data_IF_573789289351
#
_entry.id   IF_573789289351
#
_cell.length_a   1.000
_cell.length_b   1.000
_cell.length_c   1.000
_cell.angle_alpha   90.00
_cell.angle_beta   90.00
_cell.angle_gamma   90.00
#
_symmetry.space_group_name_H-M   'P 1'
#
loop_
_entity.id
_entity.type
_entity.pdbx_description
1 polymer ?
#
# COMPACT_ATOMS: atom_id res chain seq x y z
N UNK A 1 60.16 -27.28 30.86
CA UNK A 1 60.76 -26.71 29.72
C UNK A 1 60.32 -25.70 29.55
N UNK A 2 60.93 -23.95 29.58
CA UNK A 2 61.98 -23.47 28.73
C UNK A 2 61.29 -23.08 27.42
N UNK A 3 60.78 -21.78 26.89
CA UNK A 3 61.33 -20.70 26.88
C UNK A 3 60.59 -19.23 25.98
N UNK A 4 60.30 -18.56 27.37
CA UNK A 4 60.96 -16.80 26.65
C UNK A 4 60.71 -16.62 24.87
N UNK A 5 60.29 -15.63 24.36
CA UNK A 5 60.98 -13.79 25.05
C UNK A 5 60.23 -13.11 23.89
N UNK A 6 59.33 -11.91 24.26
CA UNK A 6 59.32 -10.63 24.74
C UNK A 6 60.06 -10.11 23.32
N UNK A 7 59.54 -8.82 22.80
CA UNK A 7 59.65 -8.35 21.75
C UNK A 7 58.98 -6.57 21.53
N UNK A 8 58.94 -5.26 21.52
CA UNK A 8 57.88 -4.27 21.68
C UNK A 8 59.04 -3.00 21.48
N UNK A 9 58.27 -2.58 20.28
CA UNK A 9 58.53 -1.11 20.02
C UNK A 9 58.32 -0.24 18.82
N UNK A 10 58.14 0.99 18.66
CA UNK A 10 57.35 1.39 17.65
C UNK A 10 58.40 2.94 17.12
N UNK A 11 58.21 3.55 16.27
CA UNK A 11 57.72 4.40 14.95
C UNK A 11 58.93 5.03 14.21
N UNK A 12 58.88 5.69 13.37
CA UNK A 12 58.48 7.16 12.88
C UNK A 12 58.15 7.15 11.54
N UNK A 13 57.47 8.36 11.45
CA UNK A 13 57.28 9.02 10.15
C UNK A 13 58.65 10.35 9.55
N UNK A 14 58.83 11.14 9.07
CA UNK A 14 57.87 11.18 7.47
C UNK A 14 58.65 11.35 6.20
N UNK A 15 58.65 12.45 5.18
CA UNK A 15 59.14 13.42 4.20
C UNK A 15 59.07 13.03 2.76
N UNK A 16 58.74 13.37 1.42
CA UNK A 16 58.51 14.82 1.00
C UNK A 16 58.58 15.01 -0.46
N UNK A 17 58.36 15.99 -0.83
CA UNK A 17 58.41 16.74 -2.19
C UNK A 17 57.15 16.79 -3.09
N UNK A 18 57.10 17.65 -3.41
CA UNK A 18 56.79 19.00 -4.14
C UNK A 18 57.62 18.85 -5.59
N UNK A 19 56.29 19.57 -6.52
CA UNK A 19 55.72 20.50 -6.75
C UNK A 19 56.60 20.76 -8.59
N UNK A 20 56.00 20.91 -10.00
CA UNK A 20 56.60 21.85 -10.78
C UNK A 20 55.62 22.67 -11.60
N UNK A 21 54.97 23.76 -11.97
CA UNK A 21 54.31 25.05 -12.40
C UNK A 21 54.53 25.15 -14.15
N UNK A 22 53.87 25.96 -14.35
CA UNK A 22 54.06 26.63 -15.69
C UNK A 22 53.03 26.54 -16.71
N UNK A 23 52.74 28.00 -17.85
CA UNK A 23 52.64 29.27 -17.34
C UNK A 23 52.13 29.44 -18.83
N UNK A 24 51.64 30.90 -18.97
CA UNK A 24 50.79 31.60 -19.84
C UNK A 24 51.60 31.57 -21.13
N UNK A 25 50.05 32.23 -22.78
CA UNK A 25 50.07 33.16 -23.28
C UNK A 25 49.71 32.95 -24.37
N UNK A 26 48.57 33.42 -24.74
CA UNK A 26 47.57 35.00 -25.28
C UNK A 26 48.74 34.84 -26.74
N UNK A 27 47.36 35.03 -27.79
CA UNK A 27 47.34 35.92 -28.95
C UNK A 27 45.77 36.37 -29.33
N UNK A 28 45.87 37.48 -29.26
CA UNK A 28 44.46 38.76 -29.38
C UNK A 28 45.01 39.25 -30.92
N UNK A 29 43.80 39.69 -31.39
CA UNK A 29 43.21 41.25 -32.70
C UNK A 29 42.58 40.79 -33.85
N UNK A 30 41.66 41.10 -33.52
CA UNK A 30 40.52 42.49 -34.29
C UNK A 30 41.04 42.38 -35.99
N UNK A 31 40.08 42.79 -36.59
CA UNK A 31 38.74 43.85 -36.35
C UNK A 31 37.78 43.66 -38.09
N UNK A 32 36.85 44.60 -38.23
CA UNK A 32 35.76 45.12 -38.79
C UNK A 32 34.83 44.58 -39.65
N UNK A 33 33.82 44.57 -40.03
CA UNK A 33 32.94 45.49 -41.25
C UNK A 33 32.20 44.45 -42.16
N UNK A 34 30.92 44.35 -42.14
CA UNK A 34 29.87 44.85 -43.41
C UNK A 34 29.20 43.27 -44.26
N UNK A 35 27.79 43.44 -44.27
CA UNK A 35 26.69 43.25 -45.16
C UNK A 35 26.46 41.57 -45.21
N UNK A 36 25.34 41.23 -45.79
CA UNK A 36 24.97 40.17 -45.87
C UNK A 36 23.58 39.17 -45.72
N UNK A 37 22.42 39.57 -46.36
CA UNK A 37 21.30 38.76 -45.98
C UNK A 37 20.96 37.49 -46.13
N UNK A 38 20.03 36.99 -45.33
CA UNK A 38 19.29 36.20 -46.11
C UNK A 38 19.04 34.22 -45.53
N UNK A 39 18.30 34.33 -44.66
CA UNK A 39 17.01 33.03 -44.68
C UNK A 39 17.81 31.61 -44.65
N UNK A 40 17.25 30.82 -43.73
CA UNK A 40 16.85 29.81 -43.29
C UNK A 40 17.91 28.49 -43.48
N UNK A 41 17.21 27.81 -42.43
CA UNK A 41 16.96 25.70 -42.18
C UNK A 41 18.61 25.16 -42.02
N UNK A 42 18.85 24.60 -40.70
CA UNK A 42 19.18 23.45 -39.88
C UNK A 42 20.49 22.70 -40.35
N UNK A 43 21.31 22.89 -39.72
CA UNK A 43 22.30 21.85 -39.67
C UNK A 43 21.82 20.93 -38.95
N UNK A 44 22.26 19.14 -38.92
CA UNK A 44 21.71 18.05 -38.02
C UNK A 44 23.02 18.31 -36.84
N UNK A 45 22.51 18.14 -35.90
CA UNK A 45 23.29 17.43 -34.79
C UNK A 45 22.97 16.66 -33.74
N UNK A 46 23.31 15.19 -33.81
CA UNK A 46 23.02 14.10 -33.15
C UNK A 46 22.75 14.61 -31.57
N UNK A 47 21.64 13.47 -30.81
CA UNK A 47 21.64 13.11 -29.98
C UNK A 47 20.63 11.72 -29.43
N UNK A 48 21.35 11.33 -28.77
CA UNK A 48 20.99 9.93 -28.26
C UNK A 48 19.56 10.33 -27.49
N UNK A 49 17.99 9.21 -28.31
CA UNK A 49 17.37 8.85 -27.30
C UNK A 49 17.41 7.99 -26.59
N UNK A 50 18.27 8.39 -25.48
CA UNK A 50 17.49 7.47 -24.24
C UNK A 50 15.99 7.63 -24.01
N UNK A 51 15.69 6.53 -24.53
CA UNK A 51 14.17 5.92 -23.88
C UNK A 51 14.15 6.21 -22.29
N UNK A 52 13.89 7.07 -21.95
CA UNK A 52 13.15 7.04 -20.36
C UNK A 52 12.09 6.79 -20.35
N UNK A 53 11.78 5.02 -20.35
CA UNK A 53 10.70 4.70 -19.47
C UNK A 53 10.66 4.45 -18.30
N UNK A 54 9.77 6.11 -18.44
CA UNK A 54 9.48 6.36 -16.56
C UNK A 54 7.93 5.35 -16.92
N UNK A 55 8.41 4.29 -16.47
CA UNK A 55 7.34 3.07 -16.17
C UNK A 55 6.21 3.81 -14.75
N UNK A 56 5.47 4.63 -15.50
CA UNK A 56 4.13 4.64 -14.62
C UNK A 56 3.63 3.64 -13.92
N UNK A 57 3.95 3.60 -12.30
CA UNK A 57 3.78 2.08 -11.66
C UNK A 57 2.21 1.83 -11.52
N UNK A 58 2.22 0.15 -11.29
CA UNK A 58 1.10 0.22 -11.64
C UNK A 58 -0.30 0.30 -10.90
N UNK A 59 -1.29 0.83 -11.64
CA UNK A 59 -2.45 1.64 -10.88
C UNK A 59 -3.02 1.46 -9.21
N UNK A 60 -2.70 -0.28 -9.31
CA UNK A 60 -3.01 -0.34 -7.64
C UNK A 60 -2.52 0.41 -6.97
N UNK A 61 -1.36 0.48 -7.07
CA UNK A 61 0.08 1.55 -5.92
C UNK A 61 -0.90 2.68 -6.14
N UNK A 62 -1.41 3.23 -7.17
CA UNK A 62 -2.01 4.48 -7.58
C UNK A 62 -3.46 5.04 -7.03
N UNK A 63 -3.54 5.39 -5.71
CA UNK A 63 -4.86 5.29 -5.46
C UNK A 63 -4.50 6.89 -5.54
N UNK A 64 -5.55 7.16 -7.32
CA UNK A 64 -5.95 8.54 -7.82
C UNK A 64 -6.90 9.01 -6.70
N UNK A 65 -6.41 10.34 -6.27
CA UNK A 65 -6.69 10.90 -5.37
C UNK A 65 -8.14 11.33 -5.61
N UNK A 66 -9.45 10.70 -5.42
CA UNK A 66 -10.08 10.66 -5.50
C UNK A 66 -11.01 12.56 -5.62
N UNK A 67 -11.39 12.68 -7.29
CA UNK A 67 -11.33 14.07 -7.10
C UNK A 67 -13.28 14.40 -6.26
N UNK A 68 -13.65 13.79 -5.55
CA UNK A 68 -14.31 14.10 -4.13
C UNK A 68 -14.48 12.97 -3.26
N UNK A 69 -15.01 13.70 -2.14
CA UNK A 69 -14.93 12.51 -0.82
C UNK A 69 -16.35 11.77 -0.84
N UNK A 70 -16.12 10.55 -0.16
CA UNK A 70 -17.10 9.23 -0.35
C UNK A 70 -17.23 8.82 1.49
N UNK A 71 -18.40 8.61 1.38
CA UNK A 71 -18.75 7.43 2.67
C UNK A 71 -18.08 6.87 2.64
N UNK A 72 -17.26 6.30 3.84
CA UNK A 72 -16.12 5.50 4.47
C UNK A 72 -14.85 5.96 3.71
N UNK A 73 -14.42 6.96 3.64
CA UNK A 73 -12.91 7.41 3.09
C UNK A 73 -12.08 7.74 4.42
N UNK A 74 -10.94 7.38 4.39
CA UNK A 74 -10.33 7.93 5.17
C UNK A 74 -9.51 9.52 4.82
N UNK A 75 -9.78 10.26 5.23
CA UNK A 75 -9.21 11.64 5.71
C UNK A 75 -8.39 12.56 6.81
N UNK A 76 -7.86 13.61 6.44
CA UNK A 76 -6.88 14.22 7.57
C UNK A 76 -8.26 15.10 7.51
N UNK A 77 -8.28 15.99 8.97
CA UNK A 77 -8.85 17.03 9.59
C UNK A 77 -8.21 17.82 9.98
N UNK A 78 -7.70 18.90 9.97
CA UNK A 78 -7.25 20.44 11.36
C UNK A 78 -8.19 20.42 12.20
N UNK A 79 -8.36 19.87 13.20
CA UNK A 79 -9.06 20.49 14.49
C UNK A 79 -8.58 21.63 15.11
N UNK A 80 -8.64 23.01 15.53
CA UNK A 80 -8.71 23.92 16.18
C UNK A 80 -7.03 24.06 16.91
N UNK A 81 -6.46 24.06 17.44
CA UNK A 81 -4.61 24.12 17.94
C UNK A 81 -3.79 22.79 17.57
N UNK A 82 -4.39 21.39 17.07
CA UNK A 82 -4.50 20.19 16.89
C UNK A 82 -3.22 19.86 15.72
N UNK A 83 -2.57 19.34 15.17
CA UNK A 83 -2.38 18.70 13.83
C UNK A 83 -3.17 18.31 13.10
N UNK A 84 -3.40 18.00 12.11
CA UNK A 84 -3.73 17.35 11.09
C UNK A 84 -4.18 15.94 11.57
N UNK A 85 -5.45 15.60 11.85
CA UNK A 85 -5.45 14.04 12.65
C UNK A 85 -6.23 13.04 11.46
N UNK A 86 -6.32 11.71 11.65
CA UNK A 86 -6.65 10.88 10.41
C UNK A 86 -8.39 10.92 11.07
N UNK A 87 -9.48 10.32 10.01
CA UNK A 87 -10.85 10.38 10.47
C UNK A 87 -11.33 10.05 9.08
N UNK A 88 -12.14 9.48 9.41
CA UNK A 88 -13.44 8.59 8.47
C UNK A 88 -14.29 9.45 8.20
N UNK A 89 -15.10 9.60 6.78
CA UNK A 89 -16.34 10.26 6.61
C UNK A 89 -17.26 8.87 6.50
N UNK A 90 -18.35 9.79 7.89
CA UNK A 90 -19.92 8.82 7.74
C UNK A 90 -20.44 9.23 6.98
N UNK A 91 -20.57 10.62 6.42
CA UNK A 91 -21.78 11.13 5.84
C UNK A 91 -20.81 12.22 5.02
N UNK A 92 -22.09 12.41 3.74
CA UNK A 92 -21.63 13.22 2.68
C UNK A 92 -22.89 14.29 1.93
N UNK A 93 -22.98 15.43 2.46
CA UNK A 93 -23.92 16.12 2.34
C UNK A 93 -23.82 17.60 0.77
N UNK A 94 -23.44 16.65 -0.28
CA UNK A 94 -23.03 17.34 -1.70
C UNK A 94 -23.57 18.67 -1.90
N UNK A 95 -24.56 18.95 -1.59
CA UNK A 95 -25.38 20.27 -1.74
C UNK A 95 -24.83 21.49 -1.11
N UNK A 96 -24.99 20.90 0.70
CA UNK A 96 -24.23 21.74 1.66
C UNK A 96 -22.47 21.98 1.53
N UNK A 97 -21.75 21.26 0.27
CA UNK A 97 -20.13 21.00 0.53
C UNK A 97 -19.61 20.65 1.76
N UNK A 98 -20.39 19.81 2.64
CA UNK A 98 -20.08 19.23 3.81
C UNK A 98 -20.13 17.80 4.01
N UNK A 99 -19.16 17.34 4.98
CA UNK A 99 -19.06 16.16 5.40
C UNK A 99 -19.53 16.00 6.84
N UNK A 100 -19.63 14.80 7.82
CA UNK A 100 -19.87 14.22 9.16
C UNK A 100 -18.22 13.15 8.85
N UNK A 101 -17.35 13.71 9.54
CA UNK A 101 -16.31 12.99 9.52
C UNK A 101 -15.88 12.56 11.67
N UNK A 102 -15.33 11.35 11.73
CA UNK A 102 -15.06 10.77 13.22
C UNK A 102 -13.77 10.43 12.89
N UNK A 103 -13.07 11.20 14.10
CA UNK A 103 -11.77 10.90 14.43
C UNK A 103 -11.31 9.79 14.48
N UNK A 104 -10.12 9.14 13.96
CA UNK A 104 -9.88 7.71 14.22
C UNK A 104 -8.75 7.47 15.45
N UNK A 105 -9.12 7.06 16.72
CA UNK A 105 -8.45 7.25 17.86
C UNK A 105 -8.34 5.84 18.05
N UNK A 106 -7.56 5.66 19.09
CA UNK A 106 -7.25 4.24 20.02
C UNK A 106 -8.59 3.47 20.49
N UNK A 107 -9.44 4.55 20.98
CA UNK A 107 -10.32 4.16 22.15
C UNK A 107 -11.67 4.95 21.23
N UNK A 108 -11.97 4.54 20.02
CA UNK A 108 -13.14 5.52 19.47
C UNK A 108 -14.34 4.93 19.43
N UNK A 109 -15.81 5.37 19.58
CA UNK A 109 -16.57 4.42 19.35
C UNK A 109 -17.31 4.47 17.71
N UNK A 110 -17.22 3.54 16.77
CA UNK A 110 -17.47 3.79 15.84
C UNK A 110 -18.79 4.03 15.29
N UNK A 111 -20.08 3.86 16.20
CA UNK A 111 -21.42 4.10 16.46
C UNK A 111 -21.54 5.90 16.72
N UNK A 112 -20.08 6.29 17.26
CA UNK A 112 -20.15 7.58 17.93
C UNK A 112 -20.79 8.89 16.90
N UNK A 113 -20.97 9.90 16.98
CA UNK A 113 -21.64 10.71 16.62
C UNK A 113 -20.51 11.75 15.64
N UNK A 114 -20.29 11.89 14.04
CA UNK A 114 -19.32 12.63 13.52
C UNK A 114 -19.38 14.13 13.50
N UNK A 115 -18.57 15.06 13.40
CA UNK A 115 -18.30 16.22 13.65
C UNK A 115 -18.69 16.72 12.11
N UNK A 116 -19.61 17.60 11.81
CA UNK A 116 -19.71 18.09 10.31
C UNK A 116 -18.47 19.30 10.20
N UNK A 117 -18.54 18.90 8.90
CA UNK A 117 -17.01 19.96 8.35
C UNK A 117 -17.11 20.32 6.73
N UNK A 118 -16.72 21.16 6.56
CA UNK A 118 -16.49 21.62 4.93
C UNK A 118 -15.50 20.72 4.77
N UNK A 119 -15.86 20.66 3.49
CA UNK A 119 -15.56 19.77 2.22
C UNK A 119 -13.55 20.32 1.67
N UNK A 120 -13.82 21.38 1.53
CA UNK A 120 -12.74 22.00 1.41
C UNK A 120 -11.74 22.20 2.84
N UNK A 121 -11.88 21.18 3.91
CA UNK A 121 -11.13 21.39 4.86
C UNK A 121 -10.41 19.73 5.37
N UNK A 122 -11.22 19.07 4.44
CA UNK A 122 -10.42 17.68 4.28
C UNK A 122 -9.57 17.14 3.24
N UNK A 123 -8.48 16.50 3.58
CA UNK A 123 -7.40 16.09 2.48
C UNK A 123 -7.54 14.93 2.52
N UNK A 124 -7.40 14.09 1.31
CA UNK A 124 -7.56 12.72 1.39
C UNK A 124 -6.44 11.77 2.52
N UNK A 125 -6.48 10.55 2.95
CA UNK A 125 -5.36 10.23 3.99
C UNK A 125 -4.31 10.15 3.07
N UNK A 126 -4.49 9.81 1.71
CA UNK A 126 -2.77 9.22 1.33
C UNK A 126 -2.46 10.52 -0.07
N UNK A 127 -2.73 11.70 0.60
CA UNK A 127 -2.36 12.81 -0.09
C UNK A 127 -0.89 13.21 0.14
N UNK A 128 -0.31 13.78 -1.22
CA UNK A 128 0.60 14.07 -1.18
C UNK A 128 1.62 14.28 0.16
N UNK A 129 1.22 15.45 0.81
CA UNK A 129 1.91 15.58 2.27
C UNK A 129 1.62 14.48 3.01
N UNK A 130 0.93 13.58 3.29
CA UNK A 130 0.98 12.49 3.92
C UNK A 130 2.28 12.55 5.42
N UNK A 131 3.12 11.73 4.41
CA UNK A 131 4.38 12.09 5.18
C UNK A 131 4.53 13.47 6.10
N UNK A 132 4.55 14.42 6.05
CA UNK A 132 4.93 15.58 6.62
C UNK A 132 3.24 15.41 7.71
N UNK A 133 2.43 15.43 7.64
CA UNK A 133 1.02 15.16 8.16
C UNK A 133 1.54 14.61 9.52
N UNK A 134 2.13 13.35 8.81
CA UNK A 134 2.22 12.18 10.36
C UNK A 134 3.71 12.95 11.54
N UNK A 135 4.62 13.07 10.38
CA UNK A 135 5.77 13.81 11.18
C UNK A 135 5.43 14.80 12.34
N UNK A 136 4.65 15.80 11.68
CA UNK A 136 3.84 17.32 13.00
C UNK A 136 2.87 16.06 13.74
N UNK A 137 2.08 15.43 13.63
CA UNK A 137 1.16 14.70 14.36
C UNK A 137 1.96 13.61 15.68
N UNK A 138 3.46 13.08 15.24
CA UNK A 138 4.52 12.81 16.30
C UNK A 138 5.07 13.35 17.16
N UNK A 139 4.83 14.54 16.79
CA UNK A 139 6.14 15.82 17.46
C UNK A 139 5.47 15.96 19.03
N UNK A 140 3.98 15.83 19.00
CA UNK A 140 3.04 16.10 20.35
C UNK A 140 2.78 14.80 20.61
N UNK A 141 2.49 14.01 20.13
CA UNK A 141 1.03 12.56 19.88
C UNK A 141 2.15 11.60 19.29
N UNK A 142 3.09 10.88 19.36
CA UNK A 142 3.65 9.93 18.76
C UNK A 142 3.26 8.70 18.62
N UNK A 143 2.17 7.99 19.90
CA UNK A 143 1.72 6.70 20.58
C UNK A 143 0.42 7.31 19.95
N UNK A 144 -0.12 7.71 19.85
CA UNK A 144 -2.00 8.02 19.57
C UNK A 144 -1.84 7.89 17.62
N UNK A 145 -1.01 8.46 17.42
CA UNK A 145 -0.55 8.45 16.02
C UNK A 145 -0.41 7.09 15.42
N UNK A 146 0.54 6.80 16.07
CA UNK A 146 1.16 5.38 15.84
C UNK A 146 0.05 4.43 15.97
N UNK A 147 -1.10 4.84 17.51
CA UNK A 147 -2.15 3.51 17.10
C UNK A 147 -3.13 3.71 15.91
N UNK A 148 -3.18 4.88 15.43
CA UNK A 148 -4.18 5.22 14.33
C UNK A 148 -4.20 4.43 13.34
N UNK A 149 -2.70 4.88 12.88
CA UNK A 149 -1.78 3.92 11.99
C UNK A 149 -1.45 2.90 12.03
N UNK A 150 -1.90 2.03 12.87
CA UNK A 150 -1.78 0.37 13.37
C UNK A 150 -3.21 -0.03 13.02
N UNK A 151 -4.44 0.58 13.21
CA UNK A 151 -5.24 0.42 13.22
C UNK A 151 -5.79 0.56 11.31
N UNK A 152 -5.79 1.53 10.82
CA UNK A 152 -5.55 1.88 9.26
C UNK A 152 -4.88 0.94 8.49
N UNK A 153 -3.79 0.43 9.06
CA UNK A 153 -2.40 -0.49 8.61
C UNK A 153 -3.49 -1.92 8.46
N UNK A 154 -3.79 -2.19 9.45
CA UNK A 154 -4.42 -3.73 9.67
C UNK A 154 -5.54 -3.50 9.07
N UNK A 155 -6.68 -2.50 8.71
CA UNK A 155 -7.78 -2.55 8.24
C UNK A 155 -7.46 -3.00 6.63
N UNK A 156 -6.36 -2.19 6.39
CA UNK A 156 -5.89 -1.74 4.96
C UNK A 156 -5.22 -3.26 4.48
N UNK A 157 -4.48 -4.09 5.36
CA UNK A 157 -4.15 -5.30 5.11
C UNK A 157 -5.34 -6.52 4.87
N UNK A 158 -6.52 -6.06 5.47
CA UNK A 158 -7.51 -7.08 5.72
C UNK A 158 -8.13 -7.26 4.10
N UNK A 159 -8.35 -6.26 4.18
CA UNK A 159 -9.21 -5.62 3.17
C UNK A 159 -8.54 -6.04 1.11
N UNK A 160 -7.23 -5.86 1.40
CA UNK A 160 -6.43 -6.03 0.38
C UNK A 160 -6.20 -7.68 0.36
N UNK A 161 -6.24 -8.35 1.42
CA UNK A 161 -6.02 -9.74 1.63
C UNK A 161 -7.70 -10.28 1.58
N UNK A 162 -8.54 -10.05 1.34
CA UNK A 162 -9.93 -10.23 1.53
C UNK A 162 -10.40 -10.99 2.83
N UNK A 163 -9.41 -10.90 3.67
CA UNK A 163 -9.43 -11.32 4.70
C UNK A 163 -11.16 -10.66 5.66
N UNK A 164 -11.30 -9.60 5.08
CA UNK A 164 -12.09 -8.74 5.31
C UNK A 164 -13.25 -7.41 4.81
N UNK A 165 -14.08 -7.14 4.08
CA UNK A 165 -14.69 -6.89 3.06
C UNK A 165 -15.58 -5.21 3.64
N UNK A 166 -15.71 -5.37 4.65
CA UNK A 166 -16.82 -3.84 5.41
C UNK A 166 -15.57 -2.54 5.35
N UNK A 167 -16.26 -1.76 5.41
CA UNK A 167 -15.96 -0.46 5.99
C UNK A 167 -14.71 -0.12 7.61
N UNK A 168 -13.94 0.59 7.59
CA UNK A 168 -13.30 0.97 8.72
C UNK A 168 -13.93 1.06 9.81
N UNK A 169 -14.77 1.39 10.16
CA UNK A 169 -16.06 0.92 11.40
C UNK A 169 -16.72 0.31 11.68
N UNK A 170 -16.91 -0.94 10.35
CA UNK A 170 -17.33 -2.20 10.61
C UNK A 170 -15.86 -3.35 11.43
N UNK A 171 -14.52 -2.88 10.46
CA UNK A 171 -13.25 -3.75 10.81
C UNK A 171 -13.80 -3.35 12.51
N UNK A 172 -13.35 -1.71 13.04
CA UNK A 172 -13.11 -1.59 14.22
C UNK A 172 -14.04 -2.01 15.44
N UNK A 173 -15.37 -2.33 15.11
CA UNK A 173 -16.60 -3.14 15.68
C UNK A 173 -16.32 -4.68 15.68
N UNK A 174 -15.57 -4.96 14.87
CA UNK A 174 -15.59 -6.70 14.53
C UNK A 174 -14.47 -6.79 15.61
N UNK A 175 -14.98 -8.64 15.67
CA UNK A 175 -13.44 -9.17 16.66
C UNK A 175 -11.88 -9.13 15.91
N UNK A 176 -11.83 -8.98 14.59
CA UNK A 176 -10.70 -9.25 13.66
C UNK A 176 -9.84 -8.03 14.19
N UNK A 177 -10.68 -6.79 14.69
CA UNK A 177 -9.77 -6.12 14.98
C UNK A 177 -9.14 -5.67 16.91
N UNK A 178 -9.55 -6.88 17.21
CA UNK A 178 -9.40 -6.63 18.87
C UNK A 178 -7.67 -7.09 18.78
N UNK A 179 -7.14 -7.70 18.24
CA UNK A 179 -5.10 -7.81 18.44
C UNK A 179 -4.50 -6.38 18.54
N UNK A 180 -5.15 -5.92 17.86
CA UNK A 180 -4.58 -4.75 17.17
C UNK A 180 -5.12 -3.47 18.65
N UNK A 181 -6.41 -3.62 19.01
CA UNK A 181 -7.12 -3.40 19.72
C UNK A 181 -7.14 -3.19 21.49
N UNK A 182 -6.41 -4.64 21.39
CA UNK A 182 -5.68 -5.23 22.66
C UNK A 182 -4.33 -4.16 23.22
N UNK A 183 -3.88 -4.81 22.18
CA UNK A 183 -2.14 -3.53 22.02
C UNK A 183 -2.24 -2.62 22.67
N UNK A 184 -3.36 -1.72 21.67
CA UNK A 184 -3.69 -0.31 22.35
C UNK A 184 -3.74 0.05 23.54
N UNK A 185 -4.97 -1.00 23.36
CA UNK A 185 -5.23 -0.69 25.45
C UNK A 185 -4.22 -1.15 26.61
N UNK A 186 -3.33 -2.13 26.31
CA UNK A 186 -1.80 -2.48 27.02
C UNK A 186 -1.46 -1.41 27.15
N UNK A 187 -1.11 -0.63 26.48
CA UNK A 187 0.31 0.79 26.24
C UNK A 187 -0.76 2.17 26.57
N UNK A 188 -1.77 1.90 27.01
CA UNK A 188 -2.91 3.16 27.77
C UNK A 188 -2.29 3.81 28.96
N UNK A 189 -1.70 2.86 29.84
CA UNK A 189 -1.19 3.35 31.04
C UNK A 189 -0.48 5.08 30.98
N UNK A 190 0.08 5.63 29.88
CA UNK A 190 0.91 5.95 29.65
C UNK A 190 0.65 7.69 29.18
N UNK A 191 -0.55 7.25 28.02
CA UNK A 191 -0.60 8.53 27.30
C UNK A 191 -1.94 9.62 27.08
N UNK A 192 -1.33 10.85 26.89
CA UNK A 192 -2.43 11.91 26.60
C UNK A 192 -2.98 11.93 25.17
N UNK A 193 -3.95 11.85 24.36
CA UNK A 193 -4.93 12.18 23.52
C UNK A 193 -5.03 13.11 23.39
N UNK A 194 -5.71 14.08 22.21
CA UNK A 194 -6.17 14.88 21.96
C UNK A 194 -7.36 15.00 21.91
N UNK A 195 -8.32 15.28 23.40
CA UNK A 195 -9.60 15.15 23.27
C UNK A 195 -10.28 15.93 21.94
N UNK A 196 -10.41 15.55 20.58
CA UNK A 196 -11.32 15.72 19.52
C UNK A 196 -12.52 15.58 19.77
N UNK A 197 -13.26 14.46 20.80
CA UNK A 197 -14.64 14.13 20.76
C UNK A 197 -14.82 14.80 22.08
N UNK A 198 -15.01 15.90 22.51
CA UNK A 198 -15.84 16.49 23.94
C UNK A 198 -17.03 16.58 23.38
N UNK A 199 -18.03 15.59 24.14
CA UNK A 199 -19.24 15.69 24.73
C UNK A 199 -19.39 16.57 25.47
N UNK A 200 -20.13 17.46 25.68
CA UNK A 200 -20.68 17.98 26.66
C UNK A 200 -20.64 17.71 28.05
N UNK A 201 -20.79 18.04 29.00
CA UNK A 201 -20.92 17.28 30.55
C UNK A 201 -22.19 17.08 31.04
N UNK A 202 -22.40 15.99 31.44
CA UNK A 202 -23.26 15.22 31.46
C UNK A 202 -24.12 15.90 33.18
N UNK A 203 -26.03 15.96 32.75
CA UNK A 203 -26.53 16.25 33.66
C UNK A 203 -27.52 14.83 34.38
N UNK A 204 -27.39 14.59 35.32
CA UNK A 204 -28.03 13.27 36.37
C UNK A 204 -29.36 13.10 35.71
N UNK A 205 -29.31 11.91 35.48
CA UNK A 205 -29.90 10.44 35.94
C UNK A 205 -32.02 11.03 36.08
N UNK A 206 -32.90 10.47 35.43
CA UNK A 206 -33.59 9.85 35.95
C UNK A 206 -34.43 8.55 34.83
N UNK A 207 -34.40 7.34 35.54
CA UNK A 207 -34.64 5.96 34.91
C UNK A 207 -36.42 6.01 34.25
N UNK A 208 -35.69 4.72 33.35
CA UNK A 208 -37.11 3.49 33.36
C UNK A 208 -36.90 2.42 31.86
N UNK A 209 -37.35 1.83 31.74
CA UNK A 209 -37.02 0.30 32.46
C UNK A 209 -36.67 -0.84 30.88
N UNK A 210 -36.02 -1.72 31.90
CA UNK A 210 -35.99 -2.76 31.06
C UNK A 210 -36.37 -3.15 30.00
N UNK A 211 -36.35 -3.76 29.02
CA UNK A 211 -37.16 -4.73 28.32
C UNK A 211 -37.11 -3.85 26.81
N UNK A 212 -36.33 -3.97 25.74
CA UNK A 212 -37.56 -4.52 24.10
C UNK A 212 -36.10 -4.57 23.72
N UNK A 213 -35.60 -5.78 23.63
CA UNK A 213 -34.46 -6.16 22.57
C UNK A 213 -35.38 -5.56 20.55
N UNK A 214 -34.38 -4.89 20.03
CA UNK A 214 -35.18 -4.55 19.02
C UNK A 214 -34.90 -6.23 17.77
N UNK A 215 -35.74 -6.50 17.11
CA UNK A 215 -35.20 -7.65 16.25
C UNK A 215 -33.94 -7.14 15.21
N UNK A 216 -32.90 -8.01 15.21
CA UNK A 216 -32.06 -8.05 14.39
C UNK A 216 -32.20 -8.19 12.61
N UNK A 217 -32.21 -6.96 11.96
CA UNK A 217 -32.47 -6.80 10.73
C UNK A 217 -31.57 -7.63 9.87
N UNK A 218 -31.97 -8.69 9.58
CA UNK A 218 -31.20 -9.62 8.44
C UNK A 218 -30.83 -8.90 7.15
N UNK A 219 -29.12 -9.03 7.76
CA UNK A 219 -28.71 -8.06 6.17
C UNK A 219 -29.29 -9.20 5.34
N UNK A 220 -29.51 -8.55 3.86
CA UNK A 220 -29.54 -9.48 2.94
C UNK A 220 -28.19 -9.68 2.18
N UNK A 221 -28.27 -10.37 1.17
CA UNK A 221 -27.41 -11.27 0.84
C UNK A 221 -26.64 -10.07 -0.52
N UNK A 222 -25.27 -10.01 -0.77
CA UNK A 222 -24.45 -9.16 -0.83
C UNK A 222 -25.19 -9.66 -2.45
N UNK A 223 -25.95 -9.30 -3.12
CA UNK A 223 -26.86 -9.35 -4.79
C UNK A 223 -25.16 -9.09 -5.83
N UNK A 224 -24.47 -8.11 -5.56
CA UNK A 224 -23.56 -8.00 -6.31
C UNK A 224 -22.22 -9.00 -6.35
N UNK A 225 -21.86 -9.16 -5.38
CA UNK A 225 -21.07 -10.29 -5.07
C UNK A 225 -21.68 -11.81 -6.20
N UNK A 226 -22.28 -12.29 -5.59
CA UNK A 226 -23.29 -13.25 -5.96
C UNK A 226 -23.67 -13.03 -7.51
N UNK A 227 -23.59 -12.02 -8.25
CA UNK A 227 -23.43 -11.57 -9.72
C UNK A 227 -22.14 -11.69 -9.95
N UNK A 228 -20.88 -11.16 -9.47
CA UNK A 228 -19.87 -11.22 -9.89
C UNK A 228 -19.19 -13.40 -9.94
N UNK A 229 -19.82 -13.79 -8.65
CA UNK A 229 -19.66 -15.07 -8.62
C UNK A 229 -19.79 -16.13 -9.46
N UNK A 230 -21.13 -15.40 -10.05
CA UNK A 230 -22.22 -16.32 -11.53
C UNK A 230 -21.07 -15.91 -12.46
N UNK A 231 -20.54 -14.55 -12.71
CA UNK A 231 -19.81 -14.04 -14.18
C UNK A 231 -18.58 -15.06 -13.71
N UNK A 232 -17.76 -15.36 -12.94
CA UNK A 232 -16.49 -16.18 -12.50
C UNK A 232 -16.74 -17.08 -12.77
N UNK A 233 -18.23 -17.83 -12.07
CA UNK A 233 -18.27 -19.48 -12.38
C UNK A 233 -17.50 -20.05 -13.90
N UNK A 234 -17.64 -19.20 -15.45
CA UNK A 234 -17.62 -19.61 -16.52
C UNK A 234 -15.76 -19.52 -16.51
N UNK A 235 -14.84 -18.66 -16.11
CA UNK A 235 -14.11 -18.41 -15.83
C UNK A 235 -13.11 -20.07 -14.62
N UNK A 236 -13.97 -20.17 -14.02
CA UNK A 236 -13.36 -21.58 -13.08
C UNK A 236 -13.59 -22.41 -14.13
N UNK A 237 -14.97 -22.51 -14.54
CA UNK A 237 -15.13 -23.70 -15.93
C UNK A 237 -14.20 -23.98 -16.57
N UNK A 238 -14.09 -22.83 -17.71
CA UNK A 238 -12.95 -22.54 -18.58
C UNK A 238 -11.44 -22.83 -17.96
N UNK A 239 -10.93 -22.73 -17.10
CA UNK A 239 -9.68 -23.32 -16.33
C UNK A 239 -9.55 -24.66 -15.73
N UNK A 240 -11.00 -25.15 -14.96
CA UNK A 240 -10.76 -26.42 -14.81
C UNK A 240 -11.41 -27.60 -15.57
N UNK A 241 -12.89 -27.40 -15.79
CA UNK A 241 -13.58 -28.34 -16.83
C UNK A 241 -12.48 -28.31 -17.88
N UNK A 242 -12.74 -27.13 -18.79
CA UNK A 242 -12.16 -27.12 -20.09
C UNK A 242 -10.91 -27.32 -20.41
N UNK A 243 -9.84 -26.59 -19.23
CA UNK A 243 -8.97 -27.28 -19.75
C UNK A 243 -7.89 -26.17 -20.28
N UNK A 244 -8.85 -24.86 -20.21
CA UNK A 244 -8.40 -24.20 -21.31
C UNK A 244 -7.01 -23.36 -20.94
N UNK A 245 -6.54 -23.06 -20.12
CA UNK A 245 -5.56 -22.58 -19.31
C UNK A 245 -4.26 -23.74 -19.64
N UNK A 246 -4.56 -24.94 -19.53
CA UNK A 246 -3.85 -26.20 -19.41
C UNK A 246 -2.20 -25.88 -20.23
N UNK A 247 -2.60 -25.87 -21.47
CA UNK A 247 -1.40 -26.06 -22.43
C UNK A 247 -0.68 -24.67 -22.46
N UNK A 248 -0.93 -23.34 -21.78
CA UNK A 248 -0.19 -22.59 -21.22
C UNK A 248 0.39 -22.81 -20.02
N UNK A 249 0.00 -22.95 -19.03
CA UNK A 249 0.44 -23.74 -18.15
C UNK A 249 1.52 -24.17 -17.92
N UNK A 250 1.48 -25.70 -19.00
CA UNK A 250 2.27 -26.29 -19.36
C UNK A 250 3.46 -25.77 -19.69
N UNK A 251 3.44 -24.61 -21.06
CA UNK A 251 4.50 -24.23 -21.99
C UNK A 251 5.48 -23.60 -20.92
N UNK A 252 5.03 -22.81 -20.12
CA UNK A 252 5.47 -21.95 -18.70
C UNK A 252 6.23 -22.98 -18.37
N UNK A 253 5.75 -23.94 -17.41
CA UNK A 253 6.71 -25.08 -16.58
C UNK A 253 7.51 -25.70 -16.71
N UNK A 254 7.26 -25.67 -18.55
CA UNK A 254 8.87 -26.42 -19.38
C UNK A 254 9.42 -25.31 -20.00
N UNK A 255 9.39 -23.98 -19.59
CA UNK A 255 10.45 -22.72 -19.82
C UNK A 255 10.63 -23.07 -21.25
N UNK A 256 9.00 -23.03 -22.14
CA UNK A 256 8.78 -22.57 -23.38
C UNK A 256 8.15 -21.41 -23.42
N UNK A 257 7.87 -21.25 -23.01
CA UNK A 257 7.22 -19.82 -23.11
C UNK A 257 7.71 -19.02 -22.18
N UNK A 258 8.08 -17.63 -22.19
CA UNK A 258 8.77 -16.68 -20.90
C UNK A 258 7.24 -16.30 -20.56
N UNK A 259 7.22 -16.31 -18.95
CA UNK A 259 6.18 -15.66 -17.87
C UNK A 259 6.48 -14.58 -17.01
N UNK A 260 5.82 -13.56 -17.36
CA UNK A 260 6.28 -12.41 -16.65
C UNK A 260 6.07 -12.93 -15.28
N UNK A 261 5.37 -13.18 -14.80
CA UNK A 261 5.04 -13.59 -12.62
C UNK A 261 6.30 -14.74 -12.75
N UNK A 262 6.37 -16.00 -13.64
CA UNK A 262 8.29 -16.75 -13.36
C UNK A 262 8.97 -15.98 -12.78
N UNK A 263 9.59 -14.86 -14.05
CA UNK A 263 10.45 -13.91 -13.67
C UNK A 263 10.38 -13.08 -12.91
N UNK A 264 9.41 -12.39 -12.58
CA UNK A 264 9.22 -11.78 -11.26
C UNK A 264 8.92 -12.07 -10.10
N UNK A 265 8.93 -13.69 -9.98
CA UNK A 265 8.94 -14.84 -8.63
C UNK A 265 10.25 -15.21 -8.32
N UNK A 266 11.51 -15.21 -9.89
CA UNK A 266 12.56 -15.86 -9.57
C UNK A 266 13.58 -14.54 -9.08
N UNK A 267 13.85 -13.16 -10.02
CA UNK A 267 13.97 -11.94 -9.52
C UNK A 267 13.69 -11.63 -7.95
N UNK A 268 12.62 -11.32 -7.55
CA UNK A 268 11.81 -10.84 -6.64
C UNK A 268 12.45 -11.17 -4.75
N UNK A 269 12.16 -12.68 -4.67
CA UNK A 269 12.39 -13.49 -3.73
C UNK A 269 11.85 -13.14 -2.80
N UNK A 270 11.09 -12.10 -2.09
CA UNK A 270 9.90 -11.64 -1.65
C UNK A 270 8.60 -12.09 -2.34
N UNK A 271 7.50 -12.00 -1.34
CA UNK A 271 5.95 -12.15 -1.27
C UNK A 271 5.83 -11.40 -2.70
N UNK A 272 5.14 -12.25 -3.24
CA UNK A 272 4.75 -11.07 -4.70
C UNK A 272 3.39 -10.60 -4.22
N UNK A 273 3.11 -9.51 -4.34
CA UNK A 273 2.04 -8.94 -3.37
C UNK A 273 0.92 -9.51 -4.21
N UNK A 274 -0.11 -10.27 -3.25
CA UNK A 274 -1.40 -11.03 -3.89
C UNK A 274 -2.01 -10.24 -5.35
N UNK A 275 -1.84 -10.93 -6.41
CA UNK A 275 -2.77 -10.76 -7.46
C UNK A 275 -3.63 -10.99 -7.01
N UNK A 276 -4.77 -9.46 -7.28
CA UNK A 276 -6.10 -9.33 -7.36
C UNK A 276 -7.19 -10.28 -7.59
N UNK A 277 -6.96 -11.66 -7.24
CA UNK A 277 -7.67 -12.76 -8.42
C UNK A 277 -8.86 -12.43 -8.65
N UNK A 278 -9.36 -12.37 -9.40
CA UNK A 278 -10.94 -12.24 -9.81
C UNK A 278 -11.56 -13.33 -9.36
N UNK A 279 -11.36 -14.18 -8.28
CA UNK A 279 -12.38 -15.24 -7.74
C UNK A 279 -12.57 -15.36 -6.45
N UNK A 280 -13.38 -13.72 -5.96
CA UNK A 280 -13.54 -13.47 -4.24
C UNK A 280 -14.25 -14.72 -3.82
N UNK A 281 -15.23 -15.92 -4.27
CA UNK A 281 -15.51 -17.01 -3.98
C UNK A 281 -14.50 -17.97 -3.26
N UNK A 282 -14.53 -18.40 -1.99
CA UNK A 282 -13.56 -19.03 -1.73
C UNK A 282 -13.77 -20.85 -2.07
N UNK A 283 -14.92 -21.03 -2.27
CA UNK A 283 -15.43 -22.46 -2.91
C UNK A 283 -14.89 -22.74 -4.61
N UNK A 284 -15.13 -21.19 -5.22
CA UNK A 284 -14.27 -21.53 -6.64
C UNK A 284 -12.64 -21.30 -6.70
N UNK A 285 -11.77 -20.14 -5.81
CA UNK A 285 -10.88 -20.66 -5.62
C UNK A 285 -10.20 -21.35 -5.67
N UNK A 286 -10.69 -22.32 -4.31
CA UNK A 286 -10.36 -23.61 -3.96
C UNK A 286 -10.20 -24.59 -4.85
N UNK A 287 -11.31 -24.76 -5.75
CA UNK A 287 -11.47 -25.44 -6.93
C UNK A 287 -10.03 -25.88 -8.07
N UNK A 288 -9.59 -23.85 -8.10
CA UNK A 288 -9.23 -23.58 -9.33
C UNK A 288 -7.31 -23.77 -8.88
N UNK A 289 -7.15 -23.39 -7.26
CA UNK A 289 -5.71 -23.79 -6.82
C UNK A 289 -5.49 -25.24 -6.77
N UNK A 290 -6.78 -26.21 -6.30
CA UNK A 290 -6.29 -27.29 -6.85
C UNK A 290 -6.08 -28.08 -7.77
N UNK A 291 -6.45 -27.52 -8.90
CA UNK A 291 -6.80 -28.41 -10.03
C UNK A 291 -5.10 -28.04 -10.46
N UNK A 292 -4.45 -26.37 -10.10
CA UNK A 292 -3.07 -26.35 -10.48
C UNK A 292 -2.04 -26.83 -9.63
N UNK A 293 -2.62 -27.03 -7.99
CA UNK A 293 -1.80 -28.02 -7.55
C UNK A 293 -1.51 -29.05 -8.42
N UNK A 294 -2.59 -30.32 -9.13
CA UNK A 294 -2.38 -31.09 -9.93
C UNK A 294 -1.19 -30.98 -11.00
N UNK A 295 -1.78 -30.27 -11.87
CA UNK A 295 -1.14 -29.64 -12.98
C UNK A 295 0.69 -29.52 -12.42
N UNK A 296 0.90 -28.82 -11.16
CA UNK A 296 2.25 -28.38 -10.76
C UNK A 296 2.71 -29.90 -10.06
N UNK A 297 2.10 -30.86 -9.90
CA UNK A 297 2.95 -31.91 -9.33
C UNK A 297 3.23 -32.64 -10.40
N UNK A 298 2.01 -32.84 -11.39
CA UNK A 298 2.21 -33.55 -12.97
C UNK A 298 3.37 -33.11 -13.70
N UNK A 299 3.72 -31.75 -13.62
CA UNK A 299 5.07 -31.65 -14.04
C UNK A 299 6.67 -31.84 -13.15
N UNK A 300 6.56 -32.30 -11.96
CA UNK A 300 7.83 -32.95 -11.64
C UNK A 300 8.63 -32.38 -11.06
N UNK A 301 9.68 -32.59 -10.63
CA UNK A 301 10.73 -32.46 -10.16
C UNK A 301 11.79 -31.00 -10.76
N UNK A 302 11.30 -31.13 -11.87
CA UNK A 302 11.56 -29.55 -12.70
C UNK A 302 10.83 -28.16 -12.16
N UNK A 303 9.95 -28.30 -12.12
CA UNK A 303 8.71 -27.18 -10.86
C UNK A 303 9.12 -27.11 -10.11
N UNK A 304 9.30 -27.96 -9.15
CA UNK A 304 9.72 -27.76 -7.85
C UNK A 304 11.70 -27.50 -7.73
N UNK A 305 12.18 -27.46 -8.64
CA UNK A 305 13.76 -26.82 -8.43
C UNK A 305 13.55 -25.22 -8.57
N UNK A 306 12.34 -25.00 -9.23
CA UNK A 306 12.59 -23.28 -9.47
C UNK A 306 11.27 -22.60 -7.90
N UNK A 307 10.74 -23.40 -7.37
CA UNK A 307 9.91 -23.24 -6.46
C UNK A 307 10.46 -22.42 -5.29
N UNK A 308 11.89 -22.59 -5.32
CA UNK A 308 12.85 -21.98 -4.02
C UNK A 308 12.26 -23.06 -3.00
N UNK A 309 11.84 -23.91 -2.66
CA UNK A 309 11.05 -24.89 -1.81
C UNK A 309 9.80 -24.55 -1.98
N UNK A 310 8.97 -23.88 -1.84
CA UNK A 310 8.14 -23.34 -1.58
C UNK A 310 6.88 -23.42 -2.71
N UNK A 311 6.43 -24.52 -3.30
CA UNK A 311 5.49 -25.21 -3.60
C UNK A 311 3.61 -24.08 -4.31
N UNK A 312 3.77 -23.47 -2.54
CA UNK A 312 2.19 -23.17 -2.50
C UNK A 312 2.84 -21.91 -3.31
N UNK A 313 3.41 -21.12 -2.73
CA UNK A 313 3.89 -19.57 -3.28
C UNK A 313 3.72 -19.75 -4.85
N UNK A 314 4.68 -20.74 -5.34
CA UNK A 314 4.57 -20.99 -7.08
C UNK A 314 3.48 -21.40 -7.86
N UNK A 315 2.28 -21.54 -7.07
CA UNK A 315 0.90 -21.82 -7.59
C UNK A 315 0.21 -20.56 -7.64
N UNK A 316 0.47 -20.07 -6.12
CA UNK A 316 -0.51 -18.52 -6.20
C UNK A 316 0.10 -17.43 -6.84
N UNK A 317 1.49 -17.40 -6.72
CA UNK A 317 2.51 -16.45 -7.20
C UNK A 317 2.36 -16.49 -9.15
N UNK A 318 2.68 -17.62 -9.57
CA UNK A 318 2.90 -17.54 -10.92
C UNK A 318 2.00 -18.61 -11.30
N UNK A 319 0.81 -19.45 -11.10
CA UNK A 319 0.14 -20.36 -11.85
C UNK A 319 -1.26 -19.73 -12.02
N UNK A 320 -1.53 -19.44 -10.80
CA UNK A 320 -2.87 -18.76 -10.59
C UNK A 320 -2.98 -17.81 -11.22
N UNK A 321 -2.43 -16.70 -11.75
CA UNK A 321 -2.33 -15.14 -12.55
C UNK A 321 -1.78 -15.40 -14.03
N UNK A 322 -0.92 -16.47 -14.40
CA UNK A 322 -1.14 -17.58 -15.48
C UNK A 322 -2.25 -17.70 -16.29
N UNK A 323 -3.36 -18.79 -15.33
CA UNK A 323 -4.37 -19.00 -15.60
C UNK A 323 -5.74 -18.27 -15.74
N UNK A 324 -5.99 -17.15 -15.46
CA UNK A 324 -6.90 -15.82 -15.24
C UNK A 324 -6.31 -14.84 -16.27
#
# INVERSE_FOLDING_TARGET
MTLRSAGKLSPPAPDAAAEETRDLHVVVEEDRQSSGESVEFNPIHSVLEEDEDDEEPPRILLYHEPRSFEVGMLVWLKHQKYPFWPAVVKSVRRREKKASVLFIEGHMDPKGRGITVSLRRLKHFDCKEKQALLNEAKEDFDQAIGWCVSLITDYRVRLGCGSFAGSFLEYYAADISYPVRKSIQQDVLGTRFPQLSKGDPEEPVAGSPQGRRRPFRKVLPDRSRAARDRANQKLVEYIVKARGAEGHLRAILKNRKPSRWLTTFLTSGQYVTCVETYLEDEEQLDLVVKYLQGLYQEAGGRAAARASGDGIRFILDVLLPEAL
#
